data_IF_057926388741
#
_entry.id   IF_057926388741
#
_cell.length_a   1.000
_cell.length_b   1.000
_cell.length_c   1.000
_cell.angle_alpha   90.00
_cell.angle_beta   90.00
_cell.angle_gamma   90.00
#
_symmetry.space_group_name_H-M   'P 1'
#
loop_
_entity.id
_entity.type
_entity.pdbx_description
1 polymer ?
#
# COMPACT_ATOMS: atom_id res chain seq x y z
N UNK A 1 23.59 19.97 -3.67
CA UNK A 1 23.22 18.48 -3.19
C UNK A 1 21.40 18.29 -2.86
N UNK A 2 20.91 17.99 -3.72
CA UNK A 2 19.36 17.88 -4.06
C UNK A 2 19.56 16.47 -3.92
N UNK A 3 19.71 15.78 -2.49
CA UNK A 3 19.17 14.52 -2.60
C UNK A 3 18.20 14.30 -2.62
N UNK A 4 17.28 13.70 -4.07
CA UNK A 4 15.98 12.62 -4.51
C UNK A 4 15.49 11.81 -3.38
N UNK A 5 15.51 11.95 -2.22
CA UNK A 5 15.41 10.56 -1.81
C UNK A 5 13.58 9.99 -1.61
N UNK A 6 13.60 9.14 -3.04
CA UNK A 6 12.43 8.79 -3.38
C UNK A 6 11.82 7.55 -1.68
N UNK A 7 11.02 7.92 -1.00
CA UNK A 7 10.66 7.32 0.08
C UNK A 7 9.71 5.83 -0.44
N UNK A 8 10.89 4.62 -0.67
CA UNK A 8 9.84 3.41 -0.46
C UNK A 8 8.71 3.03 -0.49
N UNK A 9 7.96 3.20 -1.07
CA UNK A 9 6.37 2.70 -0.83
C UNK A 9 5.84 1.28 -1.34
N UNK A 10 5.12 0.77 -0.11
CA UNK A 10 4.77 -0.74 -1.20
C UNK A 10 3.35 -0.29 -1.26
N UNK A 11 3.04 -0.36 -2.66
CA UNK A 11 1.35 -0.66 -3.40
C UNK A 11 0.84 -1.31 -2.79
N UNK A 12 -0.50 -0.35 -2.78
CA UNK A 12 -1.69 -1.46 -1.98
C UNK A 12 -2.59 -1.51 -2.86
N UNK A 13 -2.65 -0.37 -4.18
CA UNK A 13 -3.78 -0.30 -5.28
C UNK A 13 -3.74 1.27 -5.89
N UNK A 14 -4.72 1.40 -5.83
CA UNK A 14 -5.18 2.30 -7.05
C UNK A 14 -6.41 3.20 -6.39
N UNK A 15 -6.25 4.51 -6.24
CA UNK A 15 -7.59 5.24 -5.92
C UNK A 15 -8.10 6.21 -6.66
N UNK A 16 -9.07 6.91 -7.09
CA UNK A 16 -9.16 7.31 -7.58
C UNK A 16 -10.31 8.94 -7.14
N UNK A 17 -9.55 10.12 -7.29
CA UNK A 17 -10.06 11.22 -6.51
C UNK A 17 -11.09 11.73 -6.90
N UNK A 18 -11.91 12.93 -6.49
CA UNK A 18 -12.66 13.68 -7.16
C UNK A 18 -12.66 13.89 -8.24
N UNK A 19 -12.17 14.36 -8.94
CA UNK A 19 -11.81 15.00 -10.04
C UNK A 19 -11.24 13.58 -11.30
N UNK A 20 -11.42 12.75 -10.84
CA UNK A 20 -10.93 11.74 -11.92
C UNK A 20 -9.64 11.21 -11.99
N UNK A 21 -8.61 11.57 -11.42
CA UNK A 21 -7.32 11.37 -11.85
C UNK A 21 -7.39 10.10 -10.84
N UNK A 22 -6.49 9.61 -11.09
CA UNK A 22 -5.67 7.99 -10.42
C UNK A 22 -4.86 8.26 -9.83
N UNK A 23 -4.28 8.03 -8.76
CA UNK A 23 -3.67 7.62 -7.83
C UNK A 23 -2.90 6.40 -7.32
N UNK A 24 -1.59 6.38 -7.14
CA UNK A 24 -0.93 4.74 -6.59
C UNK A 24 -1.19 5.01 -5.41
N UNK A 25 -1.81 4.05 -4.26
CA UNK A 25 -1.83 4.35 -2.81
C UNK A 25 -0.64 2.96 -2.40
N UNK A 26 -0.04 3.60 -1.18
CA UNK A 26 0.51 2.58 -0.56
C UNK A 26 0.43 2.82 1.01
N UNK A 27 1.91 1.93 1.26
CA UNK A 27 2.31 2.90 2.64
C UNK A 27 3.89 2.48 2.38
N UNK A 28 4.32 3.50 3.36
CA UNK A 28 5.96 3.67 3.01
C UNK A 28 6.65 2.16 3.74
N UNK A 29 7.86 2.12 3.27
CA UNK A 29 8.50 0.99 3.58
C UNK A 29 8.70 0.69 4.92
N UNK A 30 9.37 1.89 5.66
CA UNK A 30 9.57 2.29 6.79
C UNK A 30 8.22 2.28 8.10
N UNK A 31 7.18 2.29 7.58
CA UNK A 31 5.72 2.14 8.56
C UNK A 31 5.86 0.29 8.60
N UNK A 32 6.17 -0.34 7.94
CA UNK A 32 6.26 -1.73 8.06
C UNK A 32 7.02 -2.38 8.71
N UNK A 33 8.28 -1.67 8.88
CA UNK A 33 9.34 -1.90 10.24
C UNK A 33 8.72 -2.08 11.78
N UNK A 34 7.06 -1.71 11.76
CA UNK A 34 6.21 -1.93 13.30
C UNK A 34 5.36 -2.66 12.45
N UNK A 35 4.45 -3.33 13.55
CA UNK A 35 3.48 -4.38 13.48
C UNK A 35 1.54 -3.54 13.02
N UNK A 36 1.65 -4.00 11.29
CA UNK A 36 0.13 -4.05 11.34
C UNK A 36 -0.61 -5.42 11.60
N UNK A 37 -2.09 -4.80 11.53
CA UNK A 37 -2.77 -5.85 11.30
C UNK A 37 -3.70 -5.47 10.13
N UNK A 38 -4.27 -6.57 9.52
CA UNK A 38 -5.29 -6.60 8.39
C UNK A 38 -7.11 -7.45 8.67
N UNK A 39 -8.01 -6.62 8.70
CA UNK A 39 -9.53 -6.89 9.05
C UNK A 39 -10.41 -7.59 7.53
N UNK A 40 -11.25 -7.98 7.40
CA UNK A 40 -12.06 -7.98 6.65
C UNK A 40 -12.91 -9.71 6.81
N UNK A 41 -14.13 -9.24 5.95
CA UNK A 41 -14.87 -10.39 5.75
C UNK A 41 -14.24 -11.71 5.21
N UNK A 42 -14.72 -12.82 4.70
CA UNK A 42 -15.09 -13.78 3.89
C UNK A 42 -14.95 -13.26 2.45
N UNK A 43 -14.19 -13.76 1.51
CA UNK A 43 -14.45 -13.18 0.11
C UNK A 43 -13.68 -11.64 0.57
N UNK A 44 -13.36 -11.28 1.21
CA UNK A 44 -13.06 -9.54 1.21
C UNK A 44 -11.08 -9.97 0.29
N UNK A 45 -11.24 -10.87 -0.05
CA UNK A 45 -9.66 -10.80 -1.02
C UNK A 45 -8.13 -10.77 0.56
N UNK A 46 -8.51 -10.97 2.16
CA UNK A 46 -7.45 -10.56 2.77
C UNK A 46 -6.03 -11.73 1.93
N UNK A 47 -6.54 -12.91 2.09
CA UNK A 47 -5.23 -13.81 1.39
C UNK A 47 -4.57 -13.48 0.43
N UNK A 48 -5.17 -13.08 -0.69
CA UNK A 48 -4.89 -12.20 -1.86
C UNK A 48 -4.03 -11.18 -1.55
N UNK A 49 -4.59 -10.11 -0.95
CA UNK A 49 -3.63 -8.74 -0.49
C UNK A 49 -2.35 -9.62 1.10
N UNK A 50 -2.26 -10.10 1.45
CA UNK A 50 -0.68 -10.63 2.36
C UNK A 50 -0.26 -11.89 1.38
N UNK A 51 -0.50 -12.32 0.17
CA UNK A 51 0.22 -12.81 -0.59
C UNK A 51 0.85 -12.18 -1.49
N UNK A 52 0.21 -10.91 -2.03
CA UNK A 52 0.85 -10.29 -2.22
C UNK A 52 1.82 -9.36 -1.54
N UNK A 53 1.31 -9.01 -0.56
CA UNK A 53 2.14 -8.02 0.33
C UNK A 53 3.75 -8.99 0.33
N UNK A 54 3.64 -10.04 0.87
CA UNK A 54 4.84 -11.05 1.06
C UNK A 54 5.88 -11.10 0.28
N UNK A 55 5.39 -10.60 -0.86
CA UNK A 55 6.41 -10.69 -2.72
C UNK A 55 7.41 -9.71 -2.53
#
# INVERSE_FOLDING_TARGET
MTDDQRIPVILLGEQEDEAGNRHKIGVPLADLTTHGFMIGTTGSGKSTALRNLAV
#
